data_IF_088025979216
#
_entry.id   IF_088025979216
#
_cell.length_a   1.000
_cell.length_b   1.000
_cell.length_c   1.000
_cell.angle_alpha   90.00
_cell.angle_beta   90.00
_cell.angle_gamma   90.00
#
_symmetry.space_group_name_H-M   'P 1'
#
loop_
_entity.id
_entity.type
_entity.pdbx_description
1 polymer ?
#
# COMPACT_ATOMS: atom_id res chain seq x y z
N UNK A 1 -39.60 -14.74 -12.95
CA UNK A 1 -39.79 -13.04 -13.43
C UNK A 1 -39.30 -12.33 -14.07
N UNK A 2 -40.12 -11.34 -15.09
CA UNK A 2 -39.47 -10.51 -15.57
C UNK A 2 -38.04 -9.65 -15.34
N UNK A 3 -37.07 -9.30 -15.49
CA UNK A 3 -35.80 -8.26 -15.09
C UNK A 3 -36.40 -7.21 -14.46
N UNK A 4 -35.94 -6.81 -13.60
CA UNK A 4 -36.41 -5.46 -12.80
C UNK A 4 -35.75 -4.79 -13.15
N UNK A 5 -35.68 -3.17 -13.85
CA UNK A 5 -34.56 -2.75 -13.98
C UNK A 5 -34.32 -1.81 -12.68
N UNK A 6 -32.89 -1.60 -12.57
CA UNK A 6 -32.29 -0.52 -11.97
C UNK A 6 -32.78 0.68 -11.65
N UNK A 7 -33.41 0.89 -10.98
CA UNK A 7 -33.69 2.82 -11.43
C UNK A 7 -32.70 3.68 -11.00
N UNK A 8 -32.65 4.55 -11.89
CA UNK A 8 -31.61 6.27 -11.52
C UNK A 8 -29.92 5.35 -11.35
N UNK A 9 -29.97 4.95 -12.71
CA UNK A 9 -27.83 4.59 -12.57
C UNK A 9 -27.18 5.96 -12.85
N UNK A 10 -26.08 6.11 -12.27
CA UNK A 10 -25.63 7.63 -12.03
C UNK A 10 -25.07 7.86 -13.63
N UNK A 11 -25.81 8.77 -14.07
CA UNK A 11 -25.46 9.38 -15.35
C UNK A 11 -25.32 11.13 -15.24
N UNK A 12 -24.14 11.78 -15.90
CA UNK A 12 -23.33 10.81 -16.90
C UNK A 12 -22.31 10.28 -16.35
N UNK A 13 -21.21 9.84 -16.56
CA UNK A 13 -20.17 9.07 -16.33
C UNK A 13 -20.33 7.50 -16.07
N UNK A 14 -20.92 6.91 -15.76
CA UNK A 14 -20.68 5.71 -15.49
C UNK A 14 -20.87 4.61 -16.97
N UNK A 15 -19.59 4.37 -17.15
CA UNK A 15 -19.16 3.67 -18.01
C UNK A 15 -19.19 1.72 -18.19
N UNK A 16 -18.32 1.67 -17.28
CA UNK A 16 -18.29 -0.16 -16.93
C UNK A 16 -18.31 -0.67 -15.52
N UNK A 17 -18.24 -1.79 -15.41
CA UNK A 17 -17.45 -2.12 -14.42
C UNK A 17 -18.65 -1.76 -12.80
N UNK A 18 -19.83 -2.10 -12.77
CA UNK A 18 -20.77 -1.91 -11.34
C UNK A 18 -20.58 -3.08 -10.82
N UNK A 19 -20.50 -2.69 -9.57
CA UNK A 19 -20.04 -3.21 -8.14
C UNK A 19 -21.11 -3.00 -7.55
N UNK A 20 -21.90 -3.72 -7.10
CA UNK A 20 -23.61 -3.88 -5.77
C UNK A 20 -22.68 -4.44 -4.83
N UNK A 21 -22.75 -3.66 -3.22
CA UNK A 21 -22.50 -4.68 -2.51
C UNK A 21 -23.63 -3.97 -1.13
N UNK A 22 -23.78 -4.56 -0.62
CA UNK A 22 -24.84 -4.06 1.07
C UNK A 22 -24.14 -4.05 2.26
N UNK A 23 -24.19 -3.08 2.87
CA UNK A 23 -23.42 -2.46 3.81
C UNK A 23 -24.30 -1.75 5.20
N UNK A 24 -24.43 -2.16 6.28
CA UNK A 24 -25.23 -1.57 7.49
C UNK A 24 -26.45 -1.51 6.87
N UNK A 25 -26.98 -2.23 6.11
CA UNK A 25 -28.73 -1.57 5.56
C UNK A 25 -28.83 -0.88 4.23
N UNK A 26 -27.45 -0.48 4.08
CA UNK A 26 -27.36 0.39 2.73
C UNK A 26 -27.05 -0.20 1.54
N UNK A 27 -27.94 -0.45 -0.16
CA UNK A 27 -27.35 -0.72 -0.70
C UNK A 27 -25.82 0.49 -1.64
N UNK A 28 -25.11 -0.42 -2.02
CA UNK A 28 -23.92 0.76 -3.02
C UNK A 28 -23.74 0.48 -4.11
N UNK A 29 -24.26 1.09 -4.83
CA UNK A 29 -23.87 0.93 -6.43
C UNK A 29 -22.17 1.46 -6.61
N UNK A 30 -21.11 0.84 -6.59
CA UNK A 30 -19.79 1.59 -7.32
C UNK A 30 -19.34 1.25 -8.34
N UNK A 31 -18.58 2.00 -8.94
CA UNK A 31 -18.43 2.00 -10.56
C UNK A 31 -17.07 2.99 -10.76
N UNK A 32 -16.23 2.87 -11.72
CA UNK A 32 -15.49 3.89 -12.46
C UNK A 32 -16.13 4.63 -13.14
N UNK A 33 -15.65 5.81 -12.82
CA UNK A 33 -16.15 6.93 -13.30
C UNK A 33 -15.27 7.98 -14.38
N UNK A 34 -15.77 8.12 -15.54
CA UNK A 34 -15.04 9.12 -16.48
C UNK A 34 -14.93 10.70 -15.89
N UNK A 35 -13.57 10.99 -15.32
CA UNK A 35 -13.48 12.30 -14.81
C UNK A 35 -11.77 12.59 -15.74
N UNK A 36 -12.11 13.88 -16.20
CA UNK A 36 -10.45 14.40 -16.65
C UNK A 36 -10.50 13.42 -18.09
N UNK A 37 -9.05 12.94 -17.84
CA UNK A 37 -8.51 12.47 -18.41
C UNK A 37 -8.36 10.83 -18.78
N UNK A 38 -8.92 10.55 -17.46
CA UNK A 38 -8.54 9.07 -16.77
C UNK A 38 -10.43 8.48 -16.15
N UNK A 39 -10.42 7.57 -15.04
CA UNK A 39 -11.28 7.29 -14.23
C UNK A 39 -10.70 7.34 -13.15
N UNK A 40 -11.78 7.91 -12.11
CA UNK A 40 -11.84 7.43 -10.75
C UNK A 40 -12.84 6.57 -10.51
N UNK A 41 -12.72 5.72 -8.85
CA UNK A 41 -14.25 4.94 -8.42
C UNK A 41 -14.70 6.01 -7.90
N UNK A 42 -16.29 6.04 -8.11
CA UNK A 42 -17.22 6.80 -7.61
C UNK A 42 -18.33 5.61 -6.87
N UNK A 43 -19.70 6.15 -6.00
CA UNK A 43 -20.13 5.87 -5.86
C UNK A 43 -21.72 6.43 -5.23
N UNK A 44 -22.82 5.71 -5.33
CA UNK A 44 -24.00 6.22 -5.47
C UNK A 44 -24.71 5.11 -4.41
N UNK A 45 -25.71 5.20 -3.73
CA UNK A 45 -26.89 4.43 -2.50
C UNK A 45 -28.29 4.58 -2.82
N UNK A 46 -28.85 3.23 -2.42
CA UNK A 46 -30.09 3.19 -1.91
C UNK A 46 -30.43 2.40 -0.95
N UNK A 47 -31.71 2.18 -0.18
CA UNK A 47 -32.22 1.57 0.88
C UNK A 47 -32.81 0.64 -0.01
N UNK A 48 -32.95 0.27 -1.55
CA UNK A 48 -33.36 -0.96 -1.89
C UNK A 48 -32.91 -1.25 -3.02
N UNK A 49 -32.40 -2.12 -3.40
CA UNK A 49 -31.75 -3.14 -4.61
C UNK A 49 -32.05 -2.58 -5.66
N UNK A 50 -33.11 -2.02 -5.92
CA UNK A 50 -33.51 -2.00 -7.77
C UNK A 50 -33.43 0.19 -7.79
N UNK A 51 -32.96 0.57 -6.10
CA UNK A 51 -32.87 1.98 -6.13
C UNK A 51 -34.29 2.75 -5.74
N UNK A 52 -34.34 4.32 -6.06
CA UNK A 52 -33.25 5.04 -6.84
C UNK A 52 -31.97 5.09 -6.14
N UNK A 53 -30.80 5.00 -6.94
CA UNK A 53 -29.57 5.41 -6.39
C UNK A 53 -29.48 6.38 -6.27
N UNK A 54 -28.82 6.97 -5.36
CA UNK A 54 -28.14 8.53 -4.99
C UNK A 54 -26.94 8.99 -5.08
N UNK A 55 -25.54 9.60 -6.23
CA UNK A 55 -24.73 9.85 -6.11
C UNK A 55 -24.38 10.40 -5.03
N UNK A 56 -23.17 9.47 -4.34
CA UNK A 56 -22.49 10.51 -3.49
C UNK A 56 -21.03 10.76 -3.70
N UNK A 57 -20.62 10.45 -4.75
CA UNK A 57 -19.28 11.07 -4.88
C UNK A 57 -17.94 10.30 -5.55
N UNK A 58 -16.96 10.66 -5.45
CA UNK A 58 -15.91 10.39 -5.31
C UNK A 58 -14.85 9.24 -4.24
N UNK A 59 -14.82 8.16 -3.92
CA UNK A 59 -13.64 7.50 -2.85
C UNK A 59 -12.14 7.12 -3.18
N UNK A 60 -11.98 7.14 -4.52
CA UNK A 60 -10.80 6.40 -5.20
C UNK A 60 -10.29 7.20 -6.65
N UNK A 61 -9.23 8.11 -5.94
CA UNK A 61 -9.06 9.36 -7.26
C UNK A 61 -8.30 8.80 -8.17
N UNK A 62 -7.75 9.79 -9.29
CA UNK A 62 -7.13 9.15 -10.30
C UNK A 62 -5.53 9.08 -10.11
N UNK A 63 -5.22 7.83 -10.80
CA UNK A 63 -3.58 7.71 -10.80
C UNK A 63 -3.09 8.78 -11.53
N UNK A 64 -1.66 9.45 -10.44
CA UNK A 64 -0.50 10.32 -11.09
C UNK A 64 -0.15 9.93 -12.53
N UNK A 65 0.02 8.56 -12.78
CA UNK A 65 0.75 8.01 -13.64
C UNK A 65 -0.12 8.47 -15.19
N UNK A 66 -1.40 8.45 -14.92
CA UNK A 66 -2.34 8.08 -16.13
C UNK A 66 -2.98 6.67 -16.74
N UNK A 67 -2.51 5.60 -15.64
CA UNK A 67 -3.34 4.37 -16.07
C UNK A 67 -4.63 4.96 -16.02
N UNK A 68 -4.89 4.62 -17.46
CA UNK A 68 -6.91 4.80 -18.06
C UNK A 68 -7.68 4.45 -17.23
N UNK A 69 -8.05 2.91 -16.93
CA UNK A 69 -9.23 2.62 -16.56
C UNK A 69 -8.76 1.93 -15.15
N UNK A 70 -10.17 2.34 -14.20
CA UNK A 70 -9.68 1.73 -13.16
C UNK A 70 -10.94 0.21 -13.09
N UNK A 71 -10.78 -0.31 -12.30
CA UNK A 71 -11.66 -1.54 -11.75
C UNK A 71 -11.61 -2.42 -10.81
N UNK A 72 -12.73 -2.19 -9.97
CA UNK A 72 -12.57 -2.72 -8.72
C UNK A 72 -13.57 -3.87 -8.10
N UNK A 73 -13.39 -4.61 -6.99
CA UNK A 73 -14.65 -5.25 -6.19
C UNK A 73 -14.28 -4.78 -4.76
N UNK A 74 -15.58 -4.80 -4.07
CA UNK A 74 -14.78 -4.85 -2.51
C UNK A 74 -15.98 -6.05 -1.62
N UNK A 75 -15.05 -5.93 -0.89
CA UNK A 75 -15.72 -7.51 -0.15
C UNK A 75 -15.46 -7.24 1.41
N UNK A 76 -16.61 -7.91 2.42
CA UNK A 76 -16.04 -7.89 4.00
C UNK A 76 -15.50 -9.22 4.23
N UNK A 77 -14.43 -9.38 5.02
CA UNK A 77 -13.88 -10.31 4.93
C UNK A 77 -13.24 -10.05 6.59
N UNK A 78 -13.77 -10.95 7.23
CA UNK A 78 -13.73 -11.11 9.09
C UNK A 78 -13.83 -9.56 9.47
N UNK A 79 -14.87 -9.22 9.42
CA UNK A 79 -15.87 -7.47 10.04
C UNK A 79 -14.71 -6.61 9.38
N UNK A 80 -13.70 -6.64 8.75
CA UNK A 80 -13.22 -5.65 7.74
C UNK A 80 -13.14 -5.96 5.94
N UNK A 81 -13.43 -4.68 5.63
CA UNK A 81 -13.98 -4.14 4.51
C UNK A 81 -12.60 -4.00 3.63
N UNK A 82 -12.46 -4.57 2.51
CA UNK A 82 -11.47 -4.22 1.50
C UNK A 82 -12.14 -4.05 0.37
N UNK A 83 -10.80 -3.14 -0.56
CA UNK A 83 -11.14 -2.69 -1.79
C UNK A 83 -10.12 -3.69 -2.44
N UNK A 84 -10.36 -4.78 -3.86
CA UNK A 84 -9.20 -5.11 -4.87
C UNK A 84 -9.47 -4.04 -5.90
N UNK A 85 -8.15 -3.61 -6.44
CA UNK A 85 -8.24 -2.74 -7.63
C UNK A 85 -7.14 -2.99 -8.59
N UNK A 86 -6.67 -2.70 -9.56
CA UNK A 86 -5.90 -2.75 -10.40
C UNK A 86 -5.04 -1.76 -10.51
N UNK A 87 -3.42 -1.97 -11.00
CA UNK A 87 -2.54 -0.99 -11.66
C UNK A 87 -1.53 -1.27 -12.47
N UNK A 88 -0.66 -0.57 -12.61
CA UNK A 88 0.16 -1.48 -14.50
C UNK A 88 1.40 -0.63 -13.60
N UNK A 89 1.78 -0.91 -12.31
CA UNK A 89 3.40 -0.95 -11.53
C UNK A 89 4.25 -1.86 -11.84
N UNK A 90 3.36 -3.29 -12.77
CA UNK A 90 4.71 -4.09 -13.08
C UNK A 90 4.60 -4.26 -14.66
N UNK A 91 4.14 -2.93 -15.14
CA UNK A 91 3.75 -2.61 -16.64
C UNK A 91 3.92 -1.12 -16.66
N UNK A 92 5.00 -0.63 -16.22
CA UNK A 92 4.72 1.13 -16.14
C UNK A 92 4.57 1.26 -17.85
N UNK A 93 5.22 1.17 -18.79
CA UNK A 93 5.41 1.41 -20.18
C UNK A 93 3.93 1.00 -20.95
N UNK A 94 2.96 0.03 -20.15
CA UNK A 94 2.06 -0.85 -21.28
C UNK A 94 0.83 -0.77 -19.98
N UNK A 95 0.13 0.43 -20.22
CA UNK A 95 -1.58 0.44 -18.96
C UNK A 95 -2.41 -0.50 -19.34
N UNK A 96 -2.51 -1.49 -20.00
CA UNK A 96 -3.61 -2.44 -20.07
C UNK A 96 -3.14 -3.90 -19.79
N UNK A 97 -1.22 -4.28 -19.54
CA UNK A 97 -0.98 -5.07 -18.46
C UNK A 97 -1.04 -4.70 -16.96
N UNK A 98 -2.21 -5.12 -15.95
CA UNK A 98 -2.10 -3.94 -14.49
C UNK A 98 -2.33 -5.59 -13.78
N UNK A 99 -1.70 -5.77 -12.39
CA UNK A 99 -1.38 -6.35 -11.10
C UNK A 99 -2.70 -6.04 -10.45
N UNK A 100 -3.35 -7.14 -10.02
CA UNK A 100 -4.28 -6.77 -8.68
C UNK A 100 -3.57 -6.35 -7.30
N UNK A 101 -4.30 -4.95 -6.97
CA UNK A 101 -3.56 -4.82 -5.69
C UNK A 101 -5.05 -4.95 -4.57
N UNK A 102 -4.45 -4.71 -3.31
CA UNK A 102 -5.68 -4.65 -2.44
C UNK A 102 -5.29 -3.46 -1.47
N UNK A 103 -6.64 -2.76 -0.55
CA UNK A 103 -6.15 -2.13 0.48
C UNK A 103 -7.47 -2.24 1.35
N UNK A 104 -7.32 -1.76 2.84
CA UNK A 104 -8.99 -1.83 3.25
C UNK A 104 -9.32 0.00 3.50
N UNK A 105 -11.31 -0.74 3.39
CA UNK A 105 -11.73 0.31 3.26
C UNK A 105 -12.72 0.31 4.46
N UNK A 106 -13.02 2.17 4.46
CA UNK A 106 -13.41 2.11 5.98
C UNK A 106 -15.11 2.85 5.71
N UNK A 107 -15.90 3.14 6.21
CA UNK A 107 -16.95 3.66 6.51
C UNK A 107 -17.21 4.93 7.61
N UNK A 108 -17.23 6.08 7.00
CA UNK A 108 -17.72 7.19 7.74
C UNK A 108 -18.72 6.71 8.58
N UNK A 109 -19.28 7.17 9.89
CA UNK A 109 -20.20 6.99 10.80
C UNK A 109 -21.44 7.27 10.24
N UNK A 110 -21.85 8.23 9.00
CA UNK A 110 -23.09 8.52 8.07
C UNK A 110 -23.24 7.53 7.05
N UNK A 111 -22.24 6.84 6.85
CA UNK A 111 -22.41 5.67 6.22
C UNK A 111 -21.81 6.06 4.72
N UNK A 112 -21.15 7.20 4.71
CA UNK A 112 -20.07 7.26 3.39
C UNK A 112 -18.82 6.46 3.61
N UNK A 113 -18.32 6.52 1.90
CA UNK A 113 -16.81 5.71 1.75
C UNK A 113 -16.04 6.62 2.15
N UNK A 114 -15.21 6.26 3.08
CA UNK A 114 -13.84 7.12 3.57
C UNK A 114 -13.31 6.92 1.75
N UNK A 115 -12.28 8.29 2.29
CA UNK A 115 -11.12 8.19 0.50
C UNK A 115 -10.14 7.18 0.44
N UNK A 116 -10.43 6.28 -0.29
CA UNK A 116 -9.51 5.28 -0.33
C UNK A 116 -8.16 5.59 -0.59
N UNK A 117 -6.80 5.64 0.03
CA UNK A 117 -5.22 5.94 -0.20
C UNK A 117 -4.89 4.67 -0.87
N UNK A 118 -4.56 4.51 -1.53
CA UNK A 118 -3.68 3.12 -2.28
C UNK A 118 -2.84 3.06 -2.02
N UNK A 119 -1.80 2.02 -1.09
CA UNK A 119 -0.73 2.06 -0.55
C UNK A 119 0.08 1.24 -1.48
N UNK A 120 1.29 1.42 -1.46
CA UNK A 120 2.52 0.24 -1.64
C UNK A 120 2.32 -1.16 -0.84
N UNK A 121 1.84 -0.81 0.31
CA UNK A 121 1.57 -1.93 1.87
C UNK A 121 0.95 -2.77 1.65
N UNK A 122 -0.50 -3.08 1.14
CA UNK A 122 -1.58 -3.35 1.03
C UNK A 122 -1.92 -4.26 2.09
N UNK A 123 -2.12 -4.99 1.98
CA UNK A 123 -3.33 -5.97 3.33
C UNK A 123 -2.61 -7.39 3.54
N UNK A 124 -2.90 -7.30 4.87
CA UNK A 124 -2.91 -8.60 5.71
C UNK A 124 -1.54 -8.28 6.92
N UNK A 125 -0.87 -9.16 7.20
CA UNK A 125 0.13 -9.66 8.53
C UNK A 125 1.54 -10.60 8.09
N UNK A 126 2.46 -9.60 8.09
CA UNK A 126 3.60 -9.97 7.71
C UNK A 126 4.26 -11.13 8.86
N UNK A 127 4.99 -11.85 8.37
CA UNK A 127 5.71 -12.49 9.40
C UNK A 127 7.20 -11.98 9.63
N UNK A 128 7.49 -11.71 11.01
CA UNK A 128 9.24 -11.14 11.45
C UNK A 128 10.25 -11.73 10.24
N UNK A 129 9.82 -12.84 10.18
CA UNK A 129 10.69 -14.15 9.95
C UNK A 129 10.99 -14.26 8.05
N UNK A 130 9.85 -13.29 7.30
CA UNK A 130 9.85 -13.31 6.01
C UNK A 130 10.79 -11.91 5.52
N UNK A 131 10.73 -11.53 4.34
CA UNK A 131 11.84 -10.65 3.72
C UNK A 131 10.19 -9.62 3.69
N UNK A 132 10.54 -8.20 4.66
CA UNK A 132 9.95 -7.75 4.70
C UNK A 132 10.40 -6.22 3.65
N UNK A 133 9.88 -6.44 2.54
CA UNK A 133 9.79 -5.37 1.72
C UNK A 133 9.47 -4.18 2.08
N UNK A 134 10.35 -3.42 2.48
CA UNK A 134 10.01 -1.43 3.07
C UNK A 134 9.63 -0.65 1.69
N UNK A 135 10.01 -1.25 0.50
CA UNK A 135 8.99 -0.50 -0.40
C UNK A 135 7.36 -0.23 -0.47
N UNK A 136 7.10 -1.36 0.34
CA UNK A 136 5.82 -1.75 0.18
C UNK A 136 5.49 -1.05 1.77
N UNK A 137 5.67 0.06 1.61
CA UNK A 137 5.46 1.21 2.84
C UNK A 137 4.05 1.42 3.17
N UNK A 138 4.03 2.06 4.44
CA UNK A 138 2.40 2.66 4.96
C UNK A 138 2.65 3.58 4.91
N UNK A 139 3.61 4.83 5.43
CA UNK A 139 3.83 5.65 5.52
C UNK A 139 5.26 6.34 5.30
N UNK A 140 6.00 7.57 4.60
CA UNK A 140 7.14 7.74 4.75
C UNK A 140 7.67 9.53 4.49
N UNK A 141 8.63 9.49 4.80
CA UNK A 141 8.48 10.91 5.02
C UNK A 141 8.49 11.52 3.60
N UNK A 142 7.94 12.51 3.42
CA UNK A 142 7.76 13.36 2.22
C UNK A 142 8.76 13.71 1.36
N UNK A 143 9.97 13.88 1.71
CA UNK A 143 11.12 14.66 1.12
C UNK A 143 11.82 14.00 1.38
N UNK A 144 13.76 13.54 0.67
CA UNK A 144 14.46 12.44 0.99
C UNK A 144 13.96 11.12 1.65
N UNK A 145 13.26 10.96 0.79
CA UNK A 145 12.96 9.09 0.81
C UNK A 145 11.99 9.05 -0.17
N UNK A 146 12.21 7.81 -1.04
CA UNK A 146 11.27 7.66 -2.06
C UNK A 146 11.70 6.28 -2.45
N UNK A 147 10.77 6.12 -3.64
CA UNK A 147 11.00 4.29 -4.02
C UNK A 147 11.15 4.02 -5.81
N UNK A 148 11.98 3.70 -5.82
CA UNK A 148 12.54 3.10 -7.16
C UNK A 148 11.86 1.75 -7.48
N UNK A 149 12.32 1.18 -8.76
CA UNK A 149 12.59 -0.08 -8.95
C UNK A 149 14.04 -0.70 -8.65
N UNK A 150 14.13 -2.30 -8.45
CA UNK A 150 15.12 -2.33 -8.00
C UNK A 150 16.05 -2.56 -9.51
N UNK A 151 15.48 -2.81 -10.86
CA UNK A 151 15.69 -3.08 -12.72
C UNK A 151 14.80 -2.58 -13.07
N UNK A 152 15.00 -1.31 -14.00
CA UNK A 152 13.42 -0.95 -14.99
C UNK A 152 13.67 -1.87 -16.04
N UNK A 153 15.01 -2.57 -16.55
CA UNK A 153 14.69 -3.78 -17.68
C UNK A 153 13.61 -5.28 -17.31
N UNK A 154 13.52 -5.14 -15.49
CA UNK A 154 12.88 -6.65 -14.84
C UNK A 154 11.93 -5.86 -14.16
N UNK A 155 11.11 -5.17 -14.16
CA UNK A 155 10.11 -4.46 -13.06
C UNK A 155 9.55 -5.85 -11.95
N UNK A 156 9.68 -7.21 -12.57
CA UNK A 156 9.10 -8.53 -11.29
C UNK A 156 10.44 -8.65 -10.60
N UNK A 157 11.37 -7.71 -10.92
CA UNK A 157 12.42 -7.88 -9.89
C UNK A 157 12.50 -6.86 -8.17
N UNK A 158 11.41 -5.94 -8.29
CA UNK A 158 10.70 -5.09 -7.12
C UNK A 158 11.14 -3.91 -6.99
N UNK A 159 11.00 -3.37 -5.98
CA UNK A 159 11.30 -1.93 -5.69
C UNK A 159 12.62 -2.07 -4.60
N UNK A 160 13.17 -0.74 -4.20
CA UNK A 160 14.40 -0.31 -3.24
C UNK A 160 13.50 1.70 -2.39
N UNK A 161 13.60 1.06 -1.35
CA UNK A 161 13.44 2.39 -0.86
C UNK A 161 14.87 3.36 -1.02
N UNK A 162 14.99 4.65 -1.63
CA UNK A 162 16.30 5.43 -1.14
C UNK A 162 15.91 6.23 -0.22
N UNK A 163 17.03 6.48 0.78
CA UNK A 163 17.09 7.57 1.47
C UNK A 163 18.49 9.06 1.30
N UNK A 164 17.93 10.15 1.24
CA UNK A 164 18.48 10.81 0.45
C UNK A 164 19.27 11.89 1.84
N UNK A 165 18.83 11.92 2.50
CA UNK A 165 18.76 13.05 4.17
C UNK A 165 18.84 11.95 5.06
N UNK A 166 19.63 12.84 6.18
CA UNK A 166 19.44 12.41 7.84
C UNK A 166 17.93 12.31 8.06
N UNK A 167 17.30 11.49 9.11
CA UNK A 167 16.56 11.89 9.90
C UNK A 167 14.95 11.68 8.59
N UNK A 168 15.30 10.95 7.85
CA UNK A 168 14.06 11.12 7.06
C UNK A 168 13.75 9.18 7.32
N UNK A 169 12.81 8.59 6.92
CA UNK A 169 12.05 7.23 7.30
C UNK A 169 10.99 6.96 6.64
N UNK A 170 11.05 5.12 6.26
CA UNK A 170 9.87 4.57 5.92
C UNK A 170 9.20 3.83 6.92
N UNK A 171 7.90 3.72 7.14
CA UNK A 171 7.21 2.63 8.09
C UNK A 171 6.61 1.65 7.08
N UNK A 172 7.04 0.23 7.69
CA UNK A 172 5.81 -0.52 7.28
C UNK A 172 5.02 -1.48 8.59
N UNK A 173 3.86 -1.14 8.53
CA UNK A 173 2.91 -1.57 9.26
C UNK A 173 2.96 -3.20 9.93
N UNK A 174 2.29 -3.54 10.79
CA UNK A 174 1.52 -5.02 11.39
C UNK A 174 2.46 -6.02 10.68
N UNK A 175 3.33 -6.59 11.68
CA UNK A 175 4.73 -7.22 11.55
C UNK A 175 4.65 -7.92 12.83
N UNK A 176 4.31 -9.21 12.59
CA UNK A 176 3.83 -10.34 13.80
C UNK A 176 5.61 -10.62 13.80
N UNK A 177 5.77 -10.37 15.66
CA UNK A 177 7.20 -11.57 16.23
C UNK A 177 6.38 -12.35 16.97
N UNK A 178 7.53 -13.35 17.03
CA UNK A 178 6.97 -14.51 17.95
C UNK A 178 7.71 -14.44 19.24
N UNK A 179 8.57 -13.43 19.49
CA UNK A 179 8.91 -13.00 20.93
C UNK A 179 10.72 -13.63 20.51
N UNK A 180 11.02 -14.48 20.01
CA UNK A 180 12.44 -14.91 19.81
C UNK A 180 13.06 -14.39 19.25
N UNK A 181 12.80 -13.39 18.01
CA UNK A 181 13.78 -12.51 17.49
C UNK A 181 14.48 -12.06 18.59
N UNK A 182 16.20 -12.22 18.42
CA UNK A 182 17.42 -11.83 18.34
C UNK A 182 18.28 -11.01 17.45
N UNK A 183 17.69 -10.70 16.37
CA UNK A 183 18.94 -10.48 14.83
C UNK A 183 18.27 -10.11 13.94
N UNK A 184 18.67 -9.47 12.95
CA UNK A 184 17.94 -8.73 11.70
C UNK A 184 18.70 -8.83 10.53
N UNK A 185 18.77 -8.88 9.31
CA UNK A 185 19.02 -8.94 8.05
C UNK A 185 18.83 -8.02 7.87
N UNK A 186 19.01 -6.89 6.57
CA UNK A 186 19.25 -6.21 6.03
C UNK A 186 19.73 -6.52 4.36
N UNK A 187 19.37 -6.56 3.75
CA UNK A 187 20.06 -6.52 2.19
C UNK A 187 19.61 -4.80 1.29
N UNK A 188 21.06 -4.01 1.76
CA UNK A 188 21.27 -2.57 1.25
C UNK A 188 22.25 -2.15 0.69
N UNK A 189 22.11 -1.24 0.14
CA UNK A 189 23.79 -0.77 -0.78
C UNK A 189 23.63 0.58 -0.44
N UNK A 190 24.92 0.85 -0.21
CA UNK A 190 25.60 2.49 -0.24
C UNK A 190 26.75 3.12 -0.73
N UNK A 191 26.85 3.65 -1.96
CA UNK A 191 27.97 3.75 -2.36
C UNK A 191 28.69 4.80 -1.78
N UNK A 192 28.63 5.85 -0.36
CA UNK A 192 29.08 6.38 0.19
C UNK A 192 29.07 5.90 1.43
N UNK A 193 28.49 4.94 2.08
CA UNK A 193 28.34 4.32 3.19
C UNK A 193 27.37 4.81 4.08
N UNK A 194 26.47 4.80 5.13
CA UNK A 194 25.51 5.44 5.61
C UNK A 194 25.51 4.37 7.23
N UNK A 195 24.29 5.06 7.86
CA UNK A 195 23.69 4.74 9.03
C UNK A 195 22.03 4.34 9.15
N UNK A 196 21.71 3.32 9.35
CA UNK A 196 19.88 2.78 9.81
C UNK A 196 19.88 3.11 11.19
N UNK A 197 18.40 3.67 11.41
CA UNK A 197 18.15 3.15 12.44
C UNK A 197 16.39 2.48 12.93
N UNK A 198 16.63 0.92 12.92
CA UNK A 198 16.03 -0.04 12.71
C UNK A 198 15.03 0.51 13.74
N UNK A 199 13.79 0.36 13.85
CA UNK A 199 12.22 1.20 15.66
C UNK A 199 11.32 0.50 15.08
N UNK A 200 10.73 0.17 16.18
CA UNK A 200 9.69 -0.58 16.67
C UNK A 200 8.96 0.66 17.44
N UNK A 201 8.07 1.31 16.94
CA UNK A 201 7.53 2.94 17.81
C UNK A 201 8.48 3.41 18.27
N UNK A 202 8.57 4.06 18.95
CA UNK A 202 9.55 5.41 19.81
C UNK A 202 11.21 3.80 20.15
N UNK A 203 11.01 3.07 19.85
CA UNK A 203 11.78 2.20 20.27
C UNK A 203 13.13 1.90 19.33
N UNK A 204 13.72 2.49 19.74
CA UNK A 204 15.08 1.97 18.68
C UNK A 204 15.74 0.38 19.01
N UNK A 205 15.65 -0.68 18.31
CA UNK A 205 15.99 -2.02 17.83
C UNK A 205 17.38 -2.23 17.23
N UNK A 206 18.26 -1.55 16.42
CA UNK A 206 19.14 -1.31 16.10
C UNK A 206 19.80 -0.36 15.75
N UNK A 207 21.18 -0.45 15.58
CA UNK A 207 21.60 0.81 14.71
C UNK A 207 22.42 -0.13 13.92
N UNK A 208 22.52 0.04 12.18
CA UNK A 208 23.07 -0.46 10.93
C UNK A 208 23.96 0.17 10.66
N UNK A 209 25.04 0.33 10.96
CA UNK A 209 26.30 0.63 9.99
C UNK A 209 26.90 0.17 8.94
N UNK A 210 26.04 0.85 7.82
CA UNK A 210 25.87 0.38 6.04
C UNK A 210 27.72 0.53 5.48
N UNK A 211 28.28 -0.68 5.29
CA UNK A 211 29.70 -0.05 5.01
C UNK A 211 29.37 0.27 3.84
N UNK A 212 30.56 1.36 2.93
CA UNK A 212 30.85 1.53 1.72
C UNK A 212 30.54 0.34 0.53
N UNK A 213 29.37 0.18 -0.53
CA UNK A 213 29.62 -1.05 -0.97
C UNK A 213 28.70 -0.37 -2.05
N UNK A 214 29.24 -0.77 -3.92
CA UNK A 214 28.70 -0.44 -4.90
C UNK A 214 27.31 -1.30 -5.05
N UNK A 215 27.15 -2.41 -5.16
CA UNK A 215 26.57 -3.74 -4.78
C UNK A 215 25.69 -4.00 -3.62
N UNK A 216 24.56 -4.55 -4.00
CA UNK A 216 23.89 -5.09 -2.76
C UNK A 216 24.41 -6.17 -1.51
N UNK A 217 24.41 -5.58 -0.61
CA UNK A 217 25.13 -7.03 0.80
C UNK A 217 23.95 -6.88 1.81
N UNK A 218 24.08 -8.28 2.17
CA UNK A 218 23.05 -8.57 3.56
C UNK A 218 24.29 -8.19 4.56
N UNK A 219 23.53 -7.04 5.73
CA UNK A 219 24.15 -6.91 6.43
C UNK A 219 23.04 -7.66 8.16
N UNK A 220 24.08 -8.33 8.66
CA UNK A 220 23.21 -8.78 10.07
C UNK A 220 23.70 -8.11 11.29
N UNK A 221 22.33 -7.76 12.30
CA UNK A 221 22.49 -6.45 13.14
C UNK A 221 21.66 -7.23 13.93
N UNK A 222 22.32 -7.58 15.90
CA UNK A 222 21.77 -7.77 16.84
C UNK A 222 20.27 -6.40 17.00
N UNK A 223 19.51 -7.28 17.10
CA UNK A 223 18.24 -6.59 17.83
C UNK A 223 17.86 -6.39 19.44
N UNK A 224 17.24 -5.32 19.61
CA UNK A 224 17.16 -5.68 20.91
C UNK A 224 15.70 -5.38 21.62
N UNK A 225 15.01 -5.54 22.18
CA UNK A 225 13.69 -5.45 23.32
C UNK A 225 12.28 -5.56 22.01
N UNK A 226 12.86 -6.47 21.38
CA UNK A 226 11.22 -6.60 20.47
C UNK A 226 10.96 -7.67 21.47
N UNK A 227 9.60 -7.72 21.66
CA UNK A 227 8.71 -8.78 21.90
C UNK A 227 7.76 -9.05 20.93
N UNK A 228 7.05 -10.19 21.85
CA UNK A 228 5.81 -11.23 20.83
C UNK A 228 4.97 -10.21 20.85
N UNK A 229 3.77 -10.11 19.66
CA UNK A 229 3.01 -9.82 19.37
C UNK A 229 2.96 -8.79 17.73
N UNK A 230 2.00 -8.01 17.52
CA UNK A 230 2.08 -6.89 16.32
C UNK A 230 2.88 -5.65 16.58
N UNK A 231 4.03 -5.62 15.53
CA UNK A 231 4.71 -4.60 15.78
C UNK A 231 4.69 -3.16 14.53
N UNK A 232 5.04 -2.45 14.07
CA UNK A 232 5.09 -1.14 13.58
C UNK A 232 6.59 -1.11 13.27
N UNK A 233 7.34 -1.13 12.01
CA UNK A 233 8.59 -0.63 12.04
C UNK A 233 8.90 0.51 11.18
N UNK A 234 10.05 1.15 11.95
CA UNK A 234 10.17 2.72 10.61
C UNK A 234 11.83 2.14 10.96
N UNK A 235 12.55 2.07 9.20
CA UNK A 235 13.55 2.13 9.25
C UNK A 235 13.60 3.81 9.23
N UNK A 236 14.97 4.52 9.64
CA UNK A 236 15.11 5.69 9.33
C UNK A 236 16.98 5.95 9.26
N UNK A 237 16.68 7.00 8.25
CA UNK A 237 17.97 7.11 7.92
C UNK A 237 19.11 8.16 9.06
N UNK A 238 19.90 7.96 9.38
CA UNK A 238 21.02 9.14 10.25
C UNK A 238 22.30 9.54 9.03
N UNK A 239 22.05 9.61 7.83
CA UNK A 239 23.17 9.73 7.00
C UNK A 239 22.41 10.69 6.25
N UNK A 240 23.86 11.91 5.77
CA UNK A 240 23.60 13.22 4.43
C UNK A 240 23.83 11.90 3.10
N UNK A 241 24.46 10.51 3.18
CA UNK A 241 24.53 9.78 2.12
C UNK A 241 23.42 8.92 1.61
N UNK A 242 23.27 8.60 0.19
CA UNK A 242 22.60 7.91 -0.26
C UNK A 242 22.30 6.67 0.50
N UNK A 243 21.31 6.23 0.75
CA UNK A 243 21.20 4.67 1.44
C UNK A 243 20.10 4.06 0.84
N UNK A 244 20.02 2.72 -0.05
CA UNK A 244 19.23 2.18 -0.40
C UNK A 244 19.28 0.57 0.59
N UNK A 245 17.60 0.66 0.95
CA UNK A 245 17.12 -0.65 1.28
C UNK A 245 15.87 -1.14 0.23
N UNK A 246 16.15 -3.03 0.22
CA UNK A 246 14.83 -3.53 -0.63
C UNK A 246 14.33 -3.96 0.54
N UNK A 247 15.05 -5.15 1.35
CA UNK A 247 14.42 -5.80 2.17
C UNK A 247 15.09 -5.55 3.57
N UNK A 248 13.89 -6.33 4.63
CA UNK A 248 14.90 -6.53 5.89
C UNK A 248 13.88 -7.95 6.57
N UNK A 249 14.72 -8.95 7.41
CA UNK A 249 13.70 -9.67 7.58
C UNK A 249 14.51 -10.43 9.50
N UNK A 250 13.94 -10.76 10.16
CA UNK A 250 14.24 -10.68 11.92
C UNK A 250 14.90 -12.18 11.51
N UNK A 251 15.75 -12.17 12.84
CA UNK A 251 16.49 -13.86 13.22
C UNK A 251 16.51 -14.26 14.51
N UNK A 252 16.20 -15.48 14.71
CA UNK A 252 16.71 -16.08 16.38
C UNK A 252 17.92 -15.37 16.83
#
# INVERSE_FOLDING_TARGET
EAPTPVGNLPSPGLIEGPYLFKANGIYYMTFPWARKDTEVLAYSTADNIYGPYEFKGVFFEEWPNKCWTNHHSIINFREQWYIFYHHNDYSPNFDKNRAVCADSLFFEPDGSIRMVKPTLRGIGISGAKTDIQMDRYSEMSATGTSIAYLDTTDYFSGWKTIFTNPDTWVRYNTVQFDGDCRGAILRVKAPQGGMLLLQSGNKTLAKVKVPVTEDWKEITVRVKGITKGIHHLTVKSMSDNETYLDWLRFTK
#
